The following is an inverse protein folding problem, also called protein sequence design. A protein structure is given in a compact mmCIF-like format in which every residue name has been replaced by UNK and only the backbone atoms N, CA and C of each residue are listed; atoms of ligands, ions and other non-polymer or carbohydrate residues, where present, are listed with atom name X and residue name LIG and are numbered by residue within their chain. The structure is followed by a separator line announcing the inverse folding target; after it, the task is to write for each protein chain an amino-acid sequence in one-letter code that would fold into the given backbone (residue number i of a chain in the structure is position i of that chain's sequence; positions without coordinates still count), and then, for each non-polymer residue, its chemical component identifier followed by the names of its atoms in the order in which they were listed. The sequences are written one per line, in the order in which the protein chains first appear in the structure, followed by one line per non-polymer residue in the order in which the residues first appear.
data_IF_673222072557
#
_entry.id   IF_673222072557
#
_cell.length_a   1.000
_cell.length_b   1.000
_cell.length_c   1.000
_cell.angle_alpha   90.00
_cell.angle_beta   90.00
_cell.angle_gamma   90.00
#
_symmetry.space_group_name_H-M   'P 1'
#
loop_
_entity.id
_entity.type
_entity.pdbx_description
1 polymer ?
#
# COMPACT_ATOMS: atom_id res chain seq x y z
N UNK A 1 1.57 -2.67 18.33
CA UNK A 1 1.08 -2.69 17.25
C UNK A 1 0.72 -1.09 16.81
N UNK A 2 1.43 -0.41 15.73
CA UNK A 2 1.31 0.97 16.00
C UNK A 2 0.19 1.17 14.40
N UNK A 3 -0.97 2.35 14.59
CA UNK A 3 -1.34 2.31 13.38
C UNK A 3 -1.04 2.70 12.16
N UNK A 4 -1.47 2.15 11.07
CA UNK A 4 -1.46 2.05 10.15
C UNK A 4 -1.92 3.36 8.99
N UNK A 5 -1.52 4.78 8.58
CA UNK A 5 -2.24 5.50 8.54
C UNK A 5 -2.08 6.00 7.13
N UNK A 6 -2.72 6.19 5.81
CA UNK A 6 -2.54 6.31 4.46
C UNK A 6 -2.69 7.92 4.33
N UNK A 7 -1.49 8.19 3.02
CA UNK A 7 -1.58 9.11 2.67
C UNK A 7 -2.67 9.68 1.68
N UNK A 8 -3.35 10.89 2.01
CA UNK A 8 -4.35 11.02 0.94
C UNK A 8 -4.59 10.27 -0.17
N UNK A 9 -3.24 11.15 -0.63
CA UNK A 9 -3.17 10.19 -2.60
C UNK A 9 -2.82 8.56 -2.42
N UNK A 10 -2.73 8.21 -1.37
CA UNK A 10 -2.73 6.56 -1.21
C UNK A 10 -3.96 6.21 -0.92
N UNK A 11 -4.54 7.16 -0.51
CA UNK A 11 -6.07 6.74 -0.17
C UNK A 11 -6.76 6.50 -1.36
N UNK A 12 -6.53 7.60 -2.69
CA UNK A 12 -7.14 7.76 -3.91
C UNK A 12 -7.10 6.45 -4.68
N UNK A 13 -5.69 6.34 -4.97
CA UNK A 13 -5.15 5.29 -5.74
C UNK A 13 -5.61 3.48 -5.13
N UNK A 14 -5.72 3.50 -3.93
CA UNK A 14 -6.06 2.65 -3.25
C UNK A 14 -8.10 2.71 -3.45
N UNK A 15 -8.43 3.24 -3.64
CA UNK A 15 -10.17 3.61 -4.20
C UNK A 15 -10.08 3.27 -5.83
N UNK A 16 -9.61 3.98 -6.27
CA UNK A 16 -9.08 3.96 -8.00
C UNK A 16 -9.04 2.51 -8.27
N UNK A 17 -8.17 1.94 -8.08
CA UNK A 17 -7.89 0.17 -8.02
C UNK A 17 -8.89 -0.56 -7.70
N UNK A 18 -9.70 -0.51 -6.33
CA UNK A 18 -10.88 -0.82 -5.96
C UNK A 18 -11.78 -0.74 -6.84
N UNK A 19 -12.19 0.58 -7.56
CA UNK A 19 -13.21 1.13 -8.66
C UNK A 19 -12.70 0.03 -9.93
N UNK A 20 -11.69 0.05 -10.26
CA UNK A 20 -10.89 -0.79 -11.48
C UNK A 20 -11.04 -2.16 -11.69
N UNK A 21 -11.59 -2.91 -10.35
CA UNK A 21 -11.50 -4.49 -10.20
C UNK A 21 -12.93 -4.53 -10.20
N UNK A 22 -13.67 -3.81 -9.35
CA UNK A 22 -15.59 -3.59 -9.16
C UNK A 22 -16.46 -3.52 -10.93
N UNK A 23 -15.26 -2.98 -12.06
CA UNK A 23 -16.10 -2.66 -13.13
C UNK A 23 -16.15 -4.04 -13.59
N UNK A 24 -14.82 -4.74 -13.61
CA UNK A 24 -15.13 -5.95 -14.56
C UNK A 24 -15.67 -6.54 -13.51
N UNK A 25 -15.52 -7.07 -12.27
CA UNK A 25 -16.78 -7.89 -11.33
C UNK A 25 -16.34 -7.66 -9.98
N UNK A 26 -17.62 -7.29 -9.24
CA UNK A 26 -17.69 -6.79 -7.97
C UNK A 26 -16.84 -7.68 -7.14
N UNK A 27 -16.64 -9.19 -7.14
CA UNK A 27 -15.59 -9.99 -6.33
C UNK A 27 -14.43 -9.85 -6.11
N UNK A 28 -14.17 -9.39 -7.76
CA UNK A 28 -12.58 -9.00 -8.21
C UNK A 28 -11.95 -7.96 -6.77
N UNK A 29 -13.20 -6.92 -6.34
CA UNK A 29 -13.01 -5.67 -5.86
C UNK A 29 -12.94 -5.66 -4.29
N UNK A 30 -13.61 -6.97 -3.97
CA UNK A 30 -13.77 -7.60 -2.44
C UNK A 30 -12.76 -8.01 -1.91
N UNK A 31 -11.92 -9.11 -2.98
CA UNK A 31 -10.60 -9.52 -2.77
C UNK A 31 -9.66 -8.79 -2.65
N UNK A 32 -9.58 -7.81 -3.92
CA UNK A 32 -7.88 -7.07 -3.78
C UNK A 32 -8.34 -6.32 -2.19
N UNK A 33 -9.25 -5.70 -1.48
CA UNK A 33 -9.72 -4.96 -0.46
C UNK A 33 -9.27 -5.91 0.65
N UNK A 34 -9.54 -7.02 0.76
CA UNK A 34 -9.33 -8.21 1.56
C UNK A 34 -7.77 -8.24 1.66
N UNK A 35 -7.27 -8.80 0.58
CA UNK A 35 -5.74 -8.71 0.81
C UNK A 35 -5.22 -7.48 0.78
N UNK A 36 -5.37 -6.46 0.55
CA UNK A 36 -4.51 -5.00 0.86
C UNK A 36 -5.14 -5.23 3.01
N UNK A 37 -5.94 -5.07 2.98
CA UNK A 37 -6.09 -5.19 4.55
C UNK A 37 -5.23 -6.23 5.65
N UNK A 38 -4.91 -7.66 4.47
CA UNK A 38 -4.12 -8.16 5.12
C UNK A 38 -2.96 -7.86 5.17
N UNK A 39 -2.45 -7.30 3.95
CA UNK A 39 -0.71 -6.60 3.84
C UNK A 39 -0.75 -5.72 4.89
N UNK A 40 -1.86 -4.73 5.49
CA UNK A 40 -1.79 -3.67 6.26
C UNK A 40 -1.25 -4.43 7.19
N UNK A 41 -2.48 -5.40 7.69
CA UNK A 41 -2.34 -5.83 9.15
C UNK A 41 -0.96 -6.37 9.54
N UNK A 42 -0.44 -7.37 8.62
CA UNK A 42 1.00 -7.78 8.49
C UNK A 42 2.21 -6.99 8.94
N UNK A 43 1.89 -5.55 7.99
CA UNK A 43 2.87 -4.60 8.06
C UNK A 43 2.86 -3.79 9.33
N UNK A 44 1.72 -3.83 10.10
CA UNK A 44 1.51 -3.25 11.71
C UNK A 44 2.01 -3.47 12.53
N UNK A 45 2.18 -5.35 12.55
CA UNK A 45 2.84 -6.12 13.12
C UNK A 45 3.93 -6.05 13.36
N UNK A 46 4.91 -6.22 12.11
CA UNK A 46 6.23 -6.37 11.69
C UNK A 46 6.72 -5.00 10.80
N UNK A 47 6.48 -3.44 10.82
CA UNK A 47 7.06 -2.71 9.83
C UNK A 47 8.71 -3.23 9.26
N UNK A 48 9.41 -3.33 10.49
CA UNK A 48 10.34 -3.58 9.76
C UNK A 48 11.04 -5.03 9.10
N UNK A 49 10.01 -5.98 8.87
CA UNK A 49 10.42 -6.64 8.36
C UNK A 49 10.52 -7.06 6.89
N UNK A 50 10.02 -5.80 6.22
CA UNK A 50 9.82 -6.32 4.90
C UNK A 50 10.85 -5.31 4.45
N UNK A 51 11.69 -5.64 2.59
CA UNK A 51 12.61 -4.72 2.24
C UNK A 51 12.40 -3.46 2.43
N UNK A 52 14.04 -2.53 1.53
CA UNK A 52 14.01 -1.42 1.38
C UNK A 52 13.31 -1.35 0.12
N UNK A 53 12.77 -0.47 -0.03
CA UNK A 53 12.53 0.15 -2.03
C UNK A 53 13.78 1.37 -1.99
N UNK A 54 13.76 1.99 -1.00
CA UNK A 54 14.50 2.97 -1.18
C UNK A 54 14.78 3.70 0.02
N UNK A 55 15.60 3.87 1.32
CA UNK A 55 15.48 4.17 2.40
C UNK A 55 15.30 5.36 2.59
N UNK A 56 14.44 5.77 3.63
CA UNK A 56 13.81 5.10 4.77
C UNK A 56 12.22 4.30 4.17
N UNK A 57 12.53 4.23 2.80
CA UNK A 57 11.25 3.82 2.44
C UNK A 57 11.05 1.79 2.13
N UNK A 58 9.83 1.18 2.45
CA UNK A 58 9.55 -0.21 2.33
C UNK A 58 8.64 -0.04 1.41
N UNK A 59 8.32 -1.61 0.65
CA UNK A 59 7.01 -2.32 0.00
C UNK A 59 6.80 -3.58 0.39
N UNK A 60 5.63 -3.67 0.39
CA UNK A 60 4.71 -4.87 0.35
C UNK A 60 4.25 -5.58 -0.68
N UNK A 61 4.17 -6.42 -1.19
CA UNK A 61 3.42 -6.57 -2.26
C UNK A 61 1.81 -7.13 -1.80
N UNK A 62 0.45 -6.48 -2.32
CA UNK A 62 -0.82 -7.21 -1.95
C UNK A 62 -0.73 -8.35 -2.53
N UNK A 63 -0.81 -9.70 -1.88
CA UNK A 63 -0.48 -11.05 -2.83
C UNK A 63 -1.99 -11.38 -3.57
N UNK A 64 -1.37 -11.50 -4.81
CA UNK A 64 -2.47 -11.91 -5.72
C UNK A 64 -2.78 -11.11 -6.75
N UNK A 65 -2.10 -9.43 -6.48
CA UNK A 65 -2.47 -8.91 -7.32
C UNK A 65 -1.14 -7.86 -7.82
N UNK A 66 -1.29 -7.19 -8.68
CA UNK A 66 -0.25 -6.56 -9.38
C UNK A 66 0.04 -5.22 -8.67
N UNK A 67 -0.37 -4.82 -7.30
CA UNK A 67 0.11 -3.91 -6.79
C UNK A 67 0.77 -4.00 -5.25
N UNK A 68 1.42 -3.16 -4.88
CA UNK A 68 2.52 -2.58 -3.80
C UNK A 68 2.34 -1.93 -2.78
N UNK A 69 2.50 -1.94 -1.68
CA UNK A 69 1.83 -0.67 0.04
C UNK A 69 3.46 -0.45 -0.02
N UNK A 70 3.60 1.01 -0.32
CA UNK A 70 4.79 1.83 -0.22
C UNK A 70 4.63 2.36 0.94
N UNK A 71 5.43 2.60 1.80
CA UNK A 71 5.49 2.92 3.31
C UNK A 71 6.72 3.45 4.23
N UNK A 72 6.67 4.07 4.84
CA UNK A 72 7.56 4.66 6.22
C UNK A 72 6.96 4.23 7.26
N UNK A 73 8.45 3.47 8.05
CA UNK A 73 7.86 3.18 9.35
C UNK A 73 8.35 4.29 10.18
N UNK A 74 7.41 4.96 10.90
CA UNK A 74 7.76 6.06 11.64
C UNK A 74 7.56 5.72 13.18
N UNK A 75 8.45 6.46 14.40
CA UNK A 75 8.05 5.95 15.71
C UNK A 75 6.69 5.96 15.97
N UNK A 76 5.70 6.77 15.80
CA UNK A 76 4.56 6.57 16.13
C UNK A 76 3.22 6.03 15.21
N UNK A 77 4.05 5.48 13.96
CA UNK A 77 2.53 5.09 13.03
C UNK A 77 3.56 4.66 11.99
N UNK A 78 2.32 3.94 11.00
CA UNK A 78 3.21 3.57 9.63
C UNK A 78 2.52 4.36 8.76
N UNK A 79 3.08 5.03 7.62
CA UNK A 79 2.45 5.98 6.48
C UNK A 79 2.66 5.64 5.63
N UNK A 80 1.78 4.61 5.20
CA UNK A 80 1.73 4.34 3.63
C UNK A 80 1.50 5.31 2.65
N UNK A 81 2.51 5.81 1.57
CA UNK A 81 3.17 7.02 0.76
C UNK A 81 1.96 6.05 -0.58
N UNK A 82 1.47 5.04 -0.64
CA UNK A 82 1.23 4.96 -2.47
C UNK A 82 0.81 3.46 -1.57
N UNK A 83 -0.61 3.19 -2.85
CA UNK A 83 -0.88 1.70 -3.79
C UNK A 83 -0.64 2.31 -5.24
N UNK A 84 0.48 0.98 -5.20
CA UNK A 84 1.20 1.32 -6.60
C UNK A 84 1.04 0.47 -7.81
N UNK A 85 0.50 0.11 -8.85
CA UNK A 85 0.42 -0.83 -9.60
C UNK A 85 2.02 -0.94 -9.96
N UNK A 86 2.51 -2.60 -10.58
CA UNK A 86 4.03 -2.45 -11.16
C UNK A 86 4.00 -2.26 -12.36
N UNK A 87 3.60 -1.23 -12.66
CA UNK A 87 3.55 -0.71 -13.99
C UNK A 87 4.11 0.80 -13.62
N UNK A 88 3.73 0.99 -12.95
CA UNK A 88 3.48 2.68 -12.97
C UNK A 88 5.56 2.60 -12.40
N UNK A 89 5.90 4.29 -12.66
CA UNK A 89 6.41 4.75 -12.51
C UNK A 89 7.09 5.30 -11.51
N UNK A 90 8.89 4.41 -11.42
CA UNK A 90 9.32 4.54 -9.94
C UNK A 90 9.40 6.22 -9.28
N UNK A 91 9.22 6.17 -8.24
CA UNK A 91 9.24 7.30 -7.08
C UNK A 91 8.63 8.54 -7.44
N UNK A 92 7.22 8.16 -7.84
CA UNK A 92 6.41 9.25 -8.23
C UNK A 92 5.98 9.68 -6.98
N UNK A 93 6.00 9.07 -5.77
CA UNK A 93 5.45 8.91 -4.02
C UNK A 93 6.23 9.94 -3.65
N UNK A 94 7.52 10.23 -4.19
CA UNK A 94 8.70 10.75 -3.51
C UNK A 94 8.09 12.34 -2.41
N UNK A 95 7.51 12.90 -3.20
CA UNK A 95 6.80 13.62 -2.62
C UNK A 95 6.24 14.38 -1.78
N UNK A 96 5.31 12.60 -1.37
CA UNK A 96 4.85 11.99 -0.17
C UNK A 96 5.35 12.15 1.04
N UNK A 97 7.12 11.79 1.09
CA UNK A 97 7.27 11.60 2.56
C UNK A 97 7.25 12.70 3.32
N UNK A 98 7.45 12.27 4.42
CA UNK A 98 7.11 13.34 6.08
C UNK A 98 8.58 14.16 6.06
#
# INVERSE_FOLDING_TARGET
MKPVILHCEANVELTAAAKRYACDRPELARDFLHAFRTAKDAIALQPDRYSFLEKPVRRARITGFPYRIIYEDLPECVQVLAITHDSREPGYWKNRLS
#
